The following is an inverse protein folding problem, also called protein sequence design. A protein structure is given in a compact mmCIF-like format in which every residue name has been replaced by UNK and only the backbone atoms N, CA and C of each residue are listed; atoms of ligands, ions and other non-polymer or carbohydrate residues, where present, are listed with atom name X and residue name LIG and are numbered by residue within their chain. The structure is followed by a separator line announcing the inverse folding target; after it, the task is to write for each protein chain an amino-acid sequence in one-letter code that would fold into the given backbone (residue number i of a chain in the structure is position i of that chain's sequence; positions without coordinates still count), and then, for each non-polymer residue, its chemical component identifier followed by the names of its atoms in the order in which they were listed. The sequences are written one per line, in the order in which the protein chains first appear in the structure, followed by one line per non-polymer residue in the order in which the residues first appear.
data_IF_356037649729
#
_entry.id   IF_356037649729
#
_cell.length_a   1.000
_cell.length_b   1.000
_cell.length_c   1.000
_cell.angle_alpha   90.00
_cell.angle_beta   90.00
_cell.angle_gamma   90.00
#
_symmetry.space_group_name_H-M   'P 1'
#
loop_
_entity.id
_entity.type
_entity.pdbx_description
1 polymer ?
#
# COMPACT_ATOMS: atom_id res chain seq x y z
N UNK A 1 5.44 20.24 11.04
CA UNK A 1 4.61 21.04 10.04
C UNK A 1 3.82 19.35 9.49
N UNK A 2 2.68 20.09 9.26
CA UNK A 2 2.07 18.72 9.12
C UNK A 2 1.90 18.67 7.38
N UNK A 3 2.48 18.11 6.52
CA UNK A 3 2.65 17.74 5.36
C UNK A 3 1.56 17.42 5.03
N UNK A 4 -0.01 17.90 4.19
CA UNK A 4 -0.81 17.90 3.77
C UNK A 4 -0.74 16.55 3.31
N UNK A 5 -1.79 15.04 4.22
CA UNK A 5 -1.45 13.79 3.68
C UNK A 5 -2.66 13.87 2.24
N UNK A 6 -2.38 13.39 1.28
CA UNK A 6 -3.16 12.86 0.19
C UNK A 6 -4.05 12.04 0.94
N UNK A 7 -5.60 12.27 0.68
CA UNK A 7 -6.68 11.65 1.38
C UNK A 7 -7.06 10.94 0.35
N UNK A 8 -6.77 9.95 0.59
CA UNK A 8 -7.48 8.40 -0.04
C UNK A 8 -8.32 7.85 -0.19
N UNK A 9 -9.20 7.41 -1.03
CA UNK A 9 -10.25 7.49 -1.51
C UNK A 9 -10.76 5.92 -2.45
N UNK A 10 -11.54 5.35 -1.73
CA UNK A 10 -11.81 3.71 -2.84
C UNK A 10 -13.32 2.97 -2.35
N UNK A 11 -13.42 2.34 -3.73
CA UNK A 11 -15.01 2.14 -2.56
C UNK A 11 -14.68 0.91 -2.00
N UNK A 12 -15.18 0.56 -0.35
CA UNK A 12 -15.07 -0.28 0.41
C UNK A 12 -15.85 -1.57 0.35
N UNK A 13 -15.02 -2.53 0.36
CA UNK A 13 -15.88 -4.15 0.46
C UNK A 13 -16.60 -4.47 1.43
N UNK A 14 -16.54 -4.00 2.46
CA UNK A 14 -16.95 -3.57 3.75
C UNK A 14 -18.17 -2.78 4.09
N UNK A 15 -18.24 -1.56 3.18
CA UNK A 15 -19.21 -0.80 4.01
C UNK A 15 -19.47 -0.58 2.21
N UNK A 16 -20.08 -1.38 0.92
CA UNK A 16 -20.19 -1.47 -0.31
C UNK A 16 -20.05 0.01 -0.67
N UNK A 17 -19.59 1.03 -0.19
CA UNK A 17 -19.51 2.82 -0.99
C UNK A 17 -18.26 3.35 -0.72
N UNK A 18 -17.97 4.54 -1.16
CA UNK A 18 -16.99 4.98 -1.45
C UNK A 18 -16.63 5.74 0.50
N UNK A 19 -15.52 5.36 0.74
CA UNK A 19 -14.68 5.76 1.64
C UNK A 19 -13.59 6.13 1.84
N UNK A 20 -12.97 6.76 3.00
CA UNK A 20 -11.68 7.40 2.75
C UNK A 20 -10.93 6.09 3.41
N UNK A 21 -9.73 6.07 3.04
CA UNK A 21 -8.68 4.85 3.56
C UNK A 21 -7.74 5.40 3.95
N UNK A 22 -7.07 4.98 4.87
CA UNK A 22 -5.74 5.37 5.68
C UNK A 22 -4.71 4.57 5.12
N UNK A 23 -3.20 4.77 5.05
CA UNK A 23 -1.96 4.29 5.43
C UNK A 23 -1.72 3.36 6.29
N UNK A 24 -1.96 2.22 6.68
CA UNK A 24 -1.52 1.53 7.38
C UNK A 24 -0.08 1.35 7.78
N UNK A 25 0.56 1.84 7.37
CA UNK A 25 2.12 1.78 7.33
C UNK A 25 2.87 -0.02 7.47
N UNK A 26 1.63 -0.63 6.85
CA UNK A 26 1.99 -2.01 6.85
C UNK A 26 2.34 -2.89 5.54
N UNK A 27 2.93 -3.36 4.99
CA UNK A 27 2.84 -4.26 3.70
C UNK A 27 2.59 -5.42 4.51
N UNK A 28 2.04 -6.76 3.07
CA UNK A 28 1.84 -7.67 2.94
C UNK A 28 3.57 -8.33 2.04
N UNK A 29 3.94 -9.58 2.36
CA UNK A 29 5.01 -9.86 1.35
C UNK A 29 4.05 -10.82 1.27
N UNK A 30 4.20 -11.47 0.15
CA UNK A 30 3.98 -13.34 -0.02
C UNK A 30 5.17 -13.65 -0.55
N UNK A 31 5.69 -14.69 -1.01
CA UNK A 31 6.62 -15.32 -1.53
C UNK A 31 6.41 -17.03 -1.55
N UNK A 32 6.53 -16.77 -3.26
CA UNK A 32 5.81 -18.25 -3.84
C UNK A 32 7.14 -18.45 -4.84
N UNK A 33 7.88 -19.95 -3.91
CA UNK A 33 9.13 -20.43 -4.95
C UNK A 33 10.42 -18.59 -4.82
N UNK A 34 10.62 -18.40 -5.99
CA UNK A 34 11.56 -17.27 -6.41
C UNK A 34 10.50 -15.89 -6.21
N UNK A 35 9.24 -16.12 -6.52
CA UNK A 35 8.48 -15.00 -7.15
C UNK A 35 7.85 -14.21 -5.63
N UNK A 36 8.21 -12.95 -5.39
CA UNK A 36 6.91 -12.47 -4.55
C UNK A 36 5.99 -11.16 -5.13
N UNK A 37 5.05 -11.37 -4.42
CA UNK A 37 4.14 -10.37 -4.28
C UNK A 37 3.77 -9.51 -2.85
N UNK A 38 4.04 -8.25 -3.34
CA UNK A 38 3.89 -7.09 -2.09
C UNK A 38 2.94 -6.44 -2.29
N UNK A 39 2.35 -5.70 -1.02
CA UNK A 39 1.07 -4.77 -0.92
C UNK A 39 1.42 -3.76 -0.17
N UNK A 40 1.04 -2.40 -0.48
CA UNK A 40 0.80 -1.59 0.87
C UNK A 40 -0.69 -1.50 1.21
N UNK A 41 -0.77 -2.30 2.85
CA UNK A 41 -2.24 -2.00 2.99
C UNK A 41 -2.86 -0.84 3.45
N UNK A 42 -3.78 -0.59 2.82
CA UNK A 42 -4.50 0.39 3.44
C UNK A 42 -5.73 -0.07 4.25
N UNK A 43 -6.46 0.89 5.14
CA UNK A 43 -7.15 0.37 5.51
C UNK A 43 -8.71 1.55 5.67
N UNK A 44 -9.85 1.17 5.82
CA UNK A 44 -11.02 1.68 5.42
C UNK A 44 -11.38 2.60 7.11
N UNK A 45 -10.92 3.70 6.91
CA UNK A 45 -11.47 4.71 8.05
C UNK A 45 -12.60 4.65 9.00
N UNK A 46 -14.06 4.18 8.21
CA UNK A 46 -14.89 3.64 8.91
C UNK A 46 -14.75 2.10 9.42
N UNK A 47 -14.61 0.70 8.46
CA UNK A 47 -14.96 -0.46 9.19
C UNK A 47 -13.71 -1.12 8.99
N UNK A 48 -12.39 -0.61 9.23
CA UNK A 48 -11.13 -1.19 8.76
C UNK A 48 -11.34 -1.86 7.71
N UNK A 49 -11.47 -2.32 6.85
CA UNK A 49 -11.86 -3.32 6.01
C UNK A 49 -10.33 -3.24 4.81
N UNK A 50 -9.30 -3.90 4.54
CA UNK A 50 -8.07 -3.65 4.04
C UNK A 50 -8.31 -3.60 2.47
N UNK A 51 -7.27 -2.69 2.27
CA UNK A 51 -7.58 -2.43 0.66
C UNK A 51 -5.68 -2.59 0.51
N UNK A 52 -5.31 -3.64 -0.64
CA UNK A 52 -4.03 -3.74 -0.69
C UNK A 52 -3.64 -3.40 -1.85
N UNK A 53 -2.69 -2.66 -2.08
CA UNK A 53 -2.41 -1.43 -3.24
C UNK A 53 -1.00 -2.07 -3.21
N UNK A 54 -1.23 -2.75 -4.89
CA UNK A 54 0.35 -3.29 -5.45
C UNK A 54 1.61 -2.52 -5.31
N UNK A 55 2.37 -3.47 -5.05
CA UNK A 55 4.29 -2.43 -5.18
C UNK A 55 4.41 -3.56 -6.02
N UNK A 56 4.53 -5.04 -5.75
CA UNK A 56 4.98 -5.88 -6.87
C UNK A 56 4.37 -6.73 -7.34
N UNK A 57 3.73 -7.14 -8.08
CA UNK A 57 3.27 -8.19 -8.42
C UNK A 57 4.17 -9.52 -9.08
N UNK A 58 4.18 -10.42 -8.81
CA UNK A 58 5.08 -12.21 -9.28
C UNK A 58 6.20 -11.89 -9.74
N UNK A 59 6.95 -10.52 -9.01
CA UNK A 59 8.20 -10.01 -9.22
C UNK A 59 9.64 -11.15 -9.11
N UNK A 60 10.67 -11.77 -9.52
CA UNK A 60 12.01 -12.09 -8.61
C UNK A 60 12.19 -11.75 -7.60
N UNK A 61 12.30 -12.24 -6.93
CA UNK A 61 13.18 -11.57 -5.39
C UNK A 61 14.40 -11.13 -5.91
N UNK A 62 15.03 -11.56 -6.77
CA UNK A 62 16.81 -10.96 -7.17
C UNK A 62 16.75 -9.75 -8.77
N UNK A 63 15.12 -9.53 -8.39
CA UNK A 63 14.64 -7.96 -9.01
C UNK A 63 14.38 -7.21 -7.78
N UNK A 64 14.44 -7.47 -6.39
CA UNK A 64 14.14 -6.36 -5.41
C UNK A 64 14.88 -6.23 -4.80
N UNK A 65 15.56 -4.71 -4.76
CA UNK A 65 16.80 -4.49 -3.98
C UNK A 65 16.44 -4.53 -2.48
N UNK A 66 17.54 -5.46 -2.32
CA UNK A 66 17.89 -6.11 -0.25
C UNK A 66 17.35 -5.08 0.62
N UNK A 67 17.79 -3.90 0.14
CA UNK A 67 17.07 -2.88 1.58
C UNK A 67 15.60 -3.07 1.56
N UNK A 68 15.31 -2.48 0.27
CA UNK A 68 13.80 -2.95 0.14
C UNK A 68 12.98 -3.83 0.74
N UNK A 69 13.75 -4.86 0.23
CA UNK A 69 12.88 -6.10 0.90
C UNK A 69 12.72 -6.44 2.44
N UNK A 70 14.12 -5.98 3.16
CA UNK A 70 13.85 -5.48 4.23
C UNK A 70 12.55 -4.54 5.02
N UNK A 71 12.78 -3.84 4.50
CA UNK A 71 11.96 -2.01 4.92
C UNK A 71 10.31 -3.03 4.53
N UNK A 72 10.04 -4.11 3.64
CA UNK A 72 8.99 -4.49 3.74
C UNK A 72 8.48 -5.18 4.78
N UNK A 73 9.59 -6.16 5.19
CA UNK A 73 9.22 -7.37 5.84
C UNK A 73 8.94 -6.60 7.75
N UNK A 74 9.78 -5.45 7.41
CA UNK A 74 9.79 -4.82 9.38
C UNK A 74 8.47 -4.06 9.09
N UNK A 75 7.79 -3.41 8.18
CA UNK A 75 7.06 -2.54 7.98
C UNK A 75 7.46 -1.50 8.30
N UNK A 76 8.55 -1.10 7.57
CA UNK A 76 9.38 0.62 7.37
C UNK A 76 7.99 1.58 7.49
N UNK A 77 8.11 2.90 8.02
CA UNK A 77 7.21 3.67 7.94
C UNK A 77 6.84 4.47 7.52
N UNK A 78 8.56 4.99 7.10
CA UNK A 78 8.81 5.63 6.26
C UNK A 78 8.89 5.53 4.53
N UNK A 79 8.97 4.50 4.19
CA UNK A 79 9.09 4.01 2.71
C UNK A 79 7.58 3.51 2.59
N UNK A 80 6.18 3.19 3.85
CA UNK A 80 5.11 3.42 3.34
C UNK A 80 4.60 4.46 3.20
N UNK A 81 5.50 6.07 4.25
CA UNK A 81 4.99 6.84 3.89
C UNK A 81 5.36 7.61 2.27
N UNK A 82 6.07 7.27 1.99
CA UNK A 82 6.72 7.49 0.31
C UNK A 82 5.74 6.47 -0.66
N UNK A 83 5.49 5.79 -0.78
CA UNK A 83 4.43 4.98 -1.04
C UNK A 83 3.04 6.17 -1.27
N UNK A 84 2.42 6.10 0.19
CA UNK A 84 1.52 6.84 0.32
C UNK A 84 1.43 8.30 -0.10
N UNK A 85 2.59 9.49 -0.27
CA UNK A 85 2.62 10.07 -1.27
C UNK A 85 2.97 9.99 -2.79
N UNK A 86 3.17 9.04 -3.34
CA UNK A 86 3.73 8.94 -4.63
C UNK A 86 2.12 8.85 -5.93
N UNK A 87 1.66 9.92 -6.42
CA UNK A 87 0.56 10.04 -6.81
C UNK A 87 0.62 8.92 -8.02
N UNK A 88 1.62 8.89 -8.79
CA UNK A 88 1.22 7.65 -10.00
C UNK A 88 1.11 6.18 -9.32
N UNK A 89 1.98 6.19 -8.29
CA UNK A 89 1.35 4.33 -7.22
C UNK A 89 -0.34 4.33 -6.85
N UNK A 90 -0.48 5.75 -6.60
CA UNK A 90 -1.92 5.82 -6.27
C UNK A 90 -2.90 5.55 -7.59
N UNK A 91 -2.63 6.22 -8.11
CA UNK A 91 -3.47 6.15 -9.67
C UNK A 91 -3.31 4.97 -10.28
N UNK A 92 -1.90 4.17 -10.23
CA UNK A 92 -2.04 3.22 -10.91
C UNK A 92 -2.85 1.95 -10.00
N UNK A 93 -3.23 1.73 -8.70
CA UNK A 93 -3.92 1.13 -7.89
C UNK A 93 -5.55 1.48 -7.79
N UNK A 94 -5.60 2.93 -8.99
CA UNK A 94 -7.37 3.34 -8.70
C UNK A 94 -7.52 3.61 -7.89
N UNK A 95 -6.81 4.53 -6.91
CA UNK A 95 -6.88 5.28 -5.46
C UNK A 95 -7.48 6.74 -6.27
N UNK A 96 -8.78 7.30 -5.79
CA UNK A 96 -9.44 8.47 -5.69
C UNK A 96 -8.32 9.52 -4.82
N UNK A 97 -7.90 10.62 -5.18
CA UNK A 97 -7.30 11.52 -3.95
C UNK A 97 -7.88 13.09 -4.47
N UNK A 98 -7.75 13.58 -2.88
CA UNK A 98 -8.02 15.01 -3.10
C UNK A 98 -7.02 16.05 -1.80
#
# INVERSE_FOLDING_TARGET
MRLDSIKVYHRCGGCGKKQEFINSGKFRVNVNGNKVDVWLIYRCKKCKHSWNLTIYERVRLSKIKQGDYELFMENDYELASEYGKDIFFLKRNNAEFS
#
